data_IF_464472455107
#
_entry.id   IF_464472455107
#
_cell.length_a   1.000
_cell.length_b   1.000
_cell.length_c   1.000
_cell.angle_alpha   90.00
_cell.angle_beta   90.00
_cell.angle_gamma   90.00
#
_symmetry.space_group_name_H-M   'P 1'
#
loop_
_entity.id
_entity.type
_entity.pdbx_description
1 polymer ?
#
# COMPACT_ATOMS: atom_id res chain seq x y z
N UNK A 1 -11.19 11.94 -10.02
CA UNK A 1 -9.57 12.19 -10.39
C UNK A 1 -9.49 10.41 -11.05
N UNK A 2 -10.03 10.37 -12.25
CA UNK A 2 -9.57 9.39 -13.38
C UNK A 2 -8.11 9.11 -13.38
N UNK A 3 -7.40 8.01 -12.61
CA UNK A 3 -6.16 7.34 -12.89
C UNK A 3 -6.19 7.20 -14.62
N UNK A 4 -4.95 8.20 -15.20
CA UNK A 4 -4.59 7.56 -16.08
C UNK A 4 -4.34 6.27 -16.21
N UNK A 5 -4.67 5.43 -17.39
CA UNK A 5 -4.10 4.29 -17.60
C UNK A 5 -2.97 3.77 -18.52
N UNK A 6 -2.34 4.92 -18.88
CA UNK A 6 -1.03 4.85 -19.46
C UNK A 6 -0.04 4.42 -18.53
N UNK A 7 0.12 4.02 -17.21
CA UNK A 7 0.72 3.92 -16.31
C UNK A 7 1.96 3.12 -16.55
N UNK A 8 2.40 2.72 -17.50
CA UNK A 8 2.99 1.87 -18.14
C UNK A 8 3.91 2.60 -19.30
N UNK A 9 3.35 3.78 -19.74
CA UNK A 9 3.97 4.19 -21.05
C UNK A 9 5.64 4.85 -20.29
N UNK A 10 6.40 4.50 -20.17
CA UNK A 10 7.68 4.65 -19.99
C UNK A 10 8.18 5.71 -21.29
N UNK A 11 8.52 6.62 -21.32
CA UNK A 11 8.57 8.09 -22.04
C UNK A 11 10.11 7.28 -22.81
N UNK A 12 10.42 7.43 -24.42
CA UNK A 12 11.05 6.60 -24.73
C UNK A 12 12.48 7.22 -24.90
N UNK A 13 13.01 6.45 -23.99
CA UNK A 13 15.02 6.30 -23.69
C UNK A 13 15.10 6.67 -22.46
N UNK A 14 14.03 6.69 -21.06
CA UNK A 14 13.90 6.78 -19.76
C UNK A 14 15.33 6.11 -19.38
N UNK A 15 15.32 5.09 -19.90
CA UNK A 15 16.51 3.37 -18.87
C UNK A 15 17.73 4.25 -19.74
N UNK A 16 17.84 4.69 -20.50
CA UNK A 16 19.16 5.46 -21.08
C UNK A 16 19.44 6.43 -20.31
N UNK A 17 18.05 7.54 -20.66
CA UNK A 17 18.23 8.88 -19.73
C UNK A 17 18.87 8.87 -18.21
N UNK A 18 17.67 8.17 -17.32
CA UNK A 18 17.39 8.27 -16.04
C UNK A 18 18.04 7.06 -15.57
N UNK A 19 18.09 6.00 -15.90
CA UNK A 19 18.13 4.59 -14.91
C UNK A 19 19.91 4.41 -15.56
N UNK A 20 20.59 3.97 -16.46
CA UNK A 20 21.58 3.64 -16.71
C UNK A 20 22.27 4.45 -16.28
N UNK A 21 22.68 5.78 -16.17
CA UNK A 21 23.74 6.41 -15.97
C UNK A 21 23.73 6.24 -14.03
N UNK A 22 23.04 5.85 -13.41
CA UNK A 22 22.88 6.00 -11.99
C UNK A 22 22.97 4.00 -11.89
N UNK A 23 22.97 3.30 -12.15
CA UNK A 23 22.27 2.04 -11.96
C UNK A 23 22.79 0.92 -13.17
N UNK A 24 23.93 1.02 -13.69
CA UNK A 24 24.09 0.70 -14.93
C UNK A 24 23.68 -1.44 -14.93
N UNK A 25 24.29 -1.35 -13.79
CA UNK A 25 24.32 -3.04 -13.81
C UNK A 25 22.16 -3.61 -13.35
N UNK A 26 21.70 -2.55 -13.19
CA UNK A 26 19.75 -3.04 -13.35
C UNK A 26 19.33 -2.46 -14.05
N UNK A 27 19.89 -1.69 -15.13
CA UNK A 27 19.00 -0.96 -16.40
C UNK A 27 18.24 -2.28 -17.48
N UNK A 28 19.44 -3.31 -17.59
CA UNK A 28 18.73 -4.17 -18.78
C UNK A 28 17.72 -5.14 -18.18
N UNK A 29 17.86 -6.11 -16.83
CA UNK A 29 16.92 -5.97 -15.60
C UNK A 29 15.76 -5.65 -15.38
N UNK A 30 15.76 -4.05 -15.18
CA UNK A 30 14.44 -2.81 -15.56
C UNK A 30 13.82 -3.21 -16.82
N UNK A 31 14.38 -3.02 -17.97
CA UNK A 31 14.23 -3.23 -19.35
C UNK A 31 13.65 -4.09 -19.35
N UNK A 32 13.88 -5.12 -19.38
CA UNK A 32 13.01 -6.56 -19.45
C UNK A 32 12.09 -6.46 -18.63
N UNK A 33 11.87 -6.21 -17.49
CA UNK A 33 10.60 -6.45 -16.00
C UNK A 33 9.39 -5.72 -17.01
N UNK A 34 9.86 -4.20 -17.72
CA UNK A 34 9.01 -3.52 -18.07
C UNK A 34 8.54 -4.07 -19.74
N UNK A 35 9.24 -4.33 -20.56
CA UNK A 35 9.23 -4.84 -21.75
C UNK A 35 7.84 -6.26 -21.50
N UNK A 36 8.38 -7.41 -20.63
CA UNK A 36 7.67 -8.09 -19.97
C UNK A 36 5.98 -7.63 -19.90
N UNK A 37 6.25 -6.59 -18.73
CA UNK A 37 4.83 -5.47 -18.52
C UNK A 37 3.95 -5.47 -19.86
N UNK A 38 4.50 -4.44 -20.71
CA UNK A 38 3.82 -3.86 -21.09
C UNK A 38 3.07 -5.00 -22.60
N UNK A 39 3.94 -5.73 -22.71
CA UNK A 39 3.72 -6.74 -24.19
C UNK A 39 2.42 -7.94 -23.49
N UNK A 40 3.00 -8.08 -22.02
CA UNK A 40 1.54 -9.03 -21.48
C UNK A 40 0.74 -8.10 -21.28
N UNK A 41 0.36 -6.92 -21.11
CA UNK A 41 -1.21 -5.87 -21.26
C UNK A 41 -1.26 -6.15 -22.16
N UNK A 42 -0.77 -5.95 -23.74
CA UNK A 42 -1.16 -5.85 -25.11
C UNK A 42 -1.74 -7.08 -25.09
N UNK A 43 -1.41 -8.65 -24.73
CA UNK A 43 -1.44 -9.75 -25.16
C UNK A 43 -2.33 -10.46 -24.15
N UNK A 44 -2.78 -9.78 -22.57
CA UNK A 44 -3.37 -10.20 -22.13
C UNK A 44 -2.72 -11.70 -21.07
N UNK A 45 -2.06 -12.30 -21.69
CA UNK A 45 -1.17 -13.18 -20.83
C UNK A 45 0.34 -13.24 -20.97
N UNK A 46 0.48 -14.16 -19.75
CA UNK A 46 2.36 -14.03 -19.68
C UNK A 46 2.58 -15.53 -19.64
N UNK A 47 3.72 -15.97 -20.15
CA UNK A 47 4.18 -17.07 -19.97
C UNK A 47 4.93 -17.79 -18.62
N UNK A 48 5.24 -19.12 -18.75
CA UNK A 48 5.27 -19.52 -17.36
C UNK A 48 6.86 -18.84 -17.02
N UNK A 49 7.54 -18.73 -17.97
CA UNK A 49 9.31 -18.28 -17.68
C UNK A 49 9.16 -16.66 -17.47
N UNK A 50 8.13 -15.71 -18.00
CA UNK A 50 7.84 -14.35 -18.01
C UNK A 50 7.92 -14.35 -16.06
N UNK A 51 7.14 -15.16 -15.98
CA UNK A 51 6.64 -14.88 -14.20
C UNK A 51 7.31 -15.29 -13.36
N UNK A 52 8.50 -16.46 -14.01
CA UNK A 52 9.29 -16.90 -12.88
C UNK A 52 10.53 -15.65 -12.87
N UNK A 53 11.02 -14.87 -14.28
CA UNK A 53 11.30 -14.09 -14.28
C UNK A 53 11.10 -12.61 -13.66
N UNK A 54 10.29 -12.05 -13.82
CA UNK A 54 9.24 -11.22 -12.86
C UNK A 54 9.41 -11.40 -10.74
N UNK A 55 9.11 -12.89 -10.73
CA UNK A 55 9.32 -13.52 -9.21
C UNK A 55 11.04 -13.01 -8.87
N UNK A 56 11.63 -13.76 -9.71
CA UNK A 56 13.40 -13.36 -9.53
C UNK A 56 13.30 -11.89 -9.41
N UNK A 57 13.21 -10.77 -10.04
CA UNK A 57 13.31 -9.26 -9.96
C UNK A 57 12.11 -9.00 -8.99
N UNK A 58 11.11 -9.46 -8.69
CA UNK A 58 10.68 -9.03 -7.25
C UNK A 58 11.39 -9.36 -5.79
N UNK A 59 12.09 -10.30 -6.22
CA UNK A 59 13.09 -11.27 -5.28
C UNK A 59 14.56 -10.20 -5.12
N UNK A 60 14.37 -9.28 -5.72
CA UNK A 60 15.99 -8.84 -5.72
C UNK A 60 16.29 -8.27 -4.78
N UNK A 61 17.84 -7.84 -4.73
CA UNK A 61 18.13 -7.70 -3.18
C UNK A 61 18.40 -6.02 -3.74
N UNK A 62 18.49 -5.53 -4.67
CA UNK A 62 18.19 -4.19 -4.88
C UNK A 62 16.48 -3.63 -5.11
N UNK A 63 16.17 -2.79 -4.22
CA UNK A 63 15.18 -2.16 -3.42
C UNK A 63 14.41 -1.61 -4.73
N UNK A 64 15.65 -0.78 -5.96
CA UNK A 64 14.80 -0.18 -6.90
C UNK A 64 14.09 -1.27 -7.88
N UNK A 65 14.84 -2.47 -8.38
CA UNK A 65 14.27 -3.25 -9.10
C UNK A 65 13.28 -4.16 -8.62
N UNK A 66 13.29 -4.16 -7.60
CA UNK A 66 12.41 -4.84 -6.64
C UNK A 66 11.15 -4.01 -7.02
N UNK A 67 11.28 -3.23 -6.45
CA UNK A 67 9.49 -2.23 -6.23
C UNK A 67 9.09 -1.93 -8.22
N UNK A 68 10.05 -1.70 -8.90
CA UNK A 68 9.46 -1.84 -10.13
C UNK A 68 9.06 -3.11 -10.82
N UNK A 69 9.65 -4.00 -10.38
CA UNK A 69 8.94 -5.50 -10.90
C UNK A 69 7.52 -5.56 -10.07
N UNK A 70 7.82 -5.12 -8.79
CA UNK A 70 6.35 -5.24 -8.24
C UNK A 70 5.26 -4.63 -8.87
N UNK A 71 5.23 -3.61 -9.21
CA UNK A 71 4.89 -2.75 -9.76
C UNK A 71 4.02 -3.23 -11.23
N UNK A 72 4.62 -3.82 -11.79
CA UNK A 72 4.34 -4.62 -12.88
C UNK A 72 3.97 -5.74 -12.60
N UNK A 73 4.13 -6.29 -11.39
CA UNK A 73 3.06 -7.59 -11.48
C UNK A 73 1.84 -7.07 -10.73
N UNK A 74 1.78 -5.77 -9.95
CA UNK A 74 1.08 -5.45 -9.52
C UNK A 74 -0.79 -4.78 -10.63
N UNK A 75 0.30 -4.12 -11.69
CA UNK A 75 -0.63 -3.61 -13.16
C UNK A 75 -1.27 -4.88 -13.83
N UNK A 76 -0.07 -6.12 -14.03
CA UNK A 76 -0.60 -7.11 -14.95
C UNK A 76 -1.38 -7.84 -13.44
N UNK A 77 -1.78 -7.86 -12.52
CA UNK A 77 -2.50 -8.49 -11.41
C UNK A 77 -4.05 -8.41 -11.95
N UNK A 78 -4.49 -7.02 -11.99
CA UNK A 78 -5.45 -6.38 -12.71
C UNK A 78 -6.00 -7.40 -13.85
N UNK A 79 -5.66 -7.87 -14.72
CA UNK A 79 -5.82 -8.27 -16.32
C UNK A 79 -5.33 -10.42 -16.02
N UNK A 80 -4.13 -10.32 -15.67
CA UNK A 80 -3.50 -11.72 -15.34
C UNK A 80 -3.92 -12.36 -13.92
N UNK A 81 -4.45 -13.56 -14.03
CA UNK A 81 -4.59 -14.27 -12.50
C UNK A 81 -3.31 -14.98 -12.01
N UNK A 82 -2.00 -15.12 -13.24
CA UNK A 82 -1.23 -15.76 -12.99
C UNK A 82 -0.34 -14.97 -11.95
N UNK A 83 -0.25 -13.35 -12.23
CA UNK A 83 0.41 -12.33 -12.09
C UNK A 83 -0.56 -11.88 -10.58
N UNK A 84 -1.96 -11.89 -10.59
CA UNK A 84 -2.38 -11.75 -9.02
C UNK A 84 -1.61 -13.10 -8.19
N UNK A 85 -1.85 -13.81 -8.20
CA UNK A 85 -1.13 -15.22 -7.84
C UNK A 85 0.20 -14.92 -7.37
N UNK A 86 1.09 -15.01 -7.89
CA UNK A 86 2.41 -13.77 -7.79
C UNK A 86 2.05 -13.03 -6.76
N UNK A 87 1.23 -12.00 -7.15
CA UNK A 87 1.36 -10.79 -5.96
C UNK A 87 1.03 -11.06 -4.25
N UNK A 88 0.42 -11.85 -4.63
CA UNK A 88 -0.24 -12.69 -3.14
C UNK A 88 0.69 -13.70 -2.98
N UNK A 89 1.57 -13.99 -3.30
CA UNK A 89 2.63 -15.39 -2.81
C UNK A 89 3.76 -14.39 -2.46
N UNK A 90 3.85 -13.39 -2.77
CA UNK A 90 4.92 -12.56 -2.58
C UNK A 90 4.82 -11.49 -1.45
N UNK A 91 3.36 -10.93 -1.27
CA UNK A 91 2.88 -10.36 0.00
C UNK A 91 3.44 -11.36 1.46
N UNK A 92 3.32 -12.60 1.08
CA UNK A 92 3.27 -13.79 2.26
C UNK A 92 5.26 -13.95 2.57
N UNK A 93 6.15 -13.71 1.29
CA UNK A 93 7.35 -13.81 1.15
C UNK A 93 8.38 -13.66 2.72
N UNK A 94 9.19 -14.53 2.46
CA UNK A 94 9.57 -14.72 3.91
C UNK A 94 10.39 -13.38 4.36
N UNK A 95 11.02 -12.65 3.14
CA UNK A 95 11.44 -10.97 3.32
C UNK A 95 10.97 -9.75 3.40
N UNK A 96 10.76 -9.22 4.40
CA UNK A 96 10.14 -8.35 4.54
C UNK A 96 10.00 -6.87 3.97
N UNK A 97 10.93 -7.14 3.22
CA UNK A 97 11.09 -5.82 1.86
C UNK A 97 10.33 -6.50 0.58
N UNK A 98 10.35 -7.49 0.20
CA UNK A 98 9.61 -8.33 -0.76
C UNK A 98 8.15 -8.05 -0.10
N UNK A 99 7.40 -8.61 0.40
CA UNK A 99 5.96 -8.15 1.13
C UNK A 99 5.91 -6.86 1.13
N UNK A 100 6.32 -5.59 1.60
CA UNK A 100 6.41 -4.18 1.72
C UNK A 100 6.27 -3.97 0.21
N UNK A 101 7.01 -4.48 -0.54
CA UNK A 101 6.86 -3.79 -2.25
C UNK A 101 5.83 -4.49 -2.11
N UNK A 102 5.18 -5.59 -2.66
CA UNK A 102 4.09 -6.33 -3.04
C UNK A 102 2.91 -5.63 -2.58
N UNK A 103 2.26 -5.59 -1.38
CA UNK A 103 1.39 -4.63 -0.14
C UNK A 103 1.57 -3.30 -1.12
N UNK A 104 2.61 -3.04 -1.38
CA UNK A 104 2.80 -1.48 -1.63
C UNK A 104 2.41 -1.23 -3.20
N UNK A 105 2.23 -2.54 -3.84
CA UNK A 105 2.04 -2.25 -5.52
C UNK A 105 0.83 -2.41 -5.68
N UNK A 106 -0.44 -2.42 -4.38
CA UNK A 106 -1.85 -2.57 -4.32
C UNK A 106 -2.19 -1.42 -5.17
N UNK A 107 -1.49 -0.32 -4.79
CA UNK A 107 -1.92 0.96 -5.86
C UNK A 107 -2.12 1.00 -6.81
N UNK A 108 -1.42 0.33 -7.60
CA UNK A 108 -1.47 0.01 -8.99
C UNK A 108 -2.35 -0.69 -9.58
N UNK A 109 -3.40 -1.32 -8.63
CA UNK A 109 -4.56 -2.45 -9.27
C UNK A 109 -5.82 -1.60 -8.98
N UNK A 110 -6.62 -2.13 -9.35
CA UNK A 110 -8.35 -1.50 -9.07
C UNK A 110 -8.87 -2.78 -8.39
N UNK A 111 -8.78 -4.34 -8.85
CA UNK A 111 -9.49 -5.01 -8.56
C UNK A 111 -9.21 -5.32 -7.18
N UNK A 112 -10.64 -5.33 -6.32
CA UNK A 112 -10.80 -5.41 -4.79
C UNK A 112 -10.40 -6.84 -4.16
N UNK A 113 -10.87 -7.84 -4.88
CA UNK A 113 -10.67 -9.51 -4.49
C UNK A 113 -9.01 -9.37 -4.68
N UNK A 114 -7.82 -9.00 -5.44
CA UNK A 114 -6.78 -9.15 -5.63
C UNK A 114 -6.02 -8.27 -3.79
N UNK A 115 -6.65 -6.85 -3.61
CA UNK A 115 -6.32 -6.31 -2.75
C UNK A 115 -6.53 -6.92 -1.55
N UNK A 116 -8.26 -7.51 -1.59
CA UNK A 116 -8.32 -9.01 -0.06
C UNK A 116 -7.26 -9.72 -0.02
N UNK A 117 -6.93 -10.17 -1.52
CA UNK A 117 -6.32 -11.71 -1.19
C UNK A 117 -5.00 -10.89 -0.55
N UNK A 118 -4.40 -10.00 -1.40
CA UNK A 118 -2.60 -9.40 -1.16
C UNK A 118 -2.77 -8.86 0.77
N UNK A 119 -3.59 -8.34 1.31
CA UNK A 119 -3.43 -7.75 2.58
C UNK A 119 -3.91 -8.66 3.96
N UNK A 120 -4.73 -10.10 3.24
CA UNK A 120 -4.88 -10.50 4.26
C UNK A 120 -3.52 -11.47 4.06
N UNK A 121 -2.33 -11.71 3.15
CA UNK A 121 -1.34 -12.48 3.30
C UNK A 121 -0.34 -11.30 3.97
N UNK A 122 -0.67 -10.21 3.88
CA UNK A 122 0.79 -9.32 4.41
C UNK A 122 0.12 -9.06 6.45
N UNK A 123 -1.33 -8.98 6.31
CA UNK A 123 -1.64 -9.35 8.11
C UNK A 123 -1.00 -10.65 9.08
N UNK A 124 -0.71 -11.62 8.16
CA UNK A 124 -0.42 -13.14 9.06
C UNK A 124 1.33 -13.05 8.56
N UNK A 125 1.96 -11.90 7.56
CA UNK A 125 3.47 -12.01 7.54
C UNK A 125 3.99 -11.57 9.05
N UNK A 126 5.24 -12.32 8.99
CA UNK A 126 6.26 -12.32 10.36
C UNK A 126 6.59 -11.03 10.73
N UNK A 127 6.70 -10.03 9.24
CA UNK A 127 7.57 -8.97 9.90
C UNK A 127 6.49 -7.68 10.38
N UNK A 128 6.51 -7.41 11.37
CA UNK A 128 5.27 -6.21 12.25
C UNK A 128 5.05 -4.86 11.27
N UNK A 129 6.21 -4.30 9.70
CA UNK A 129 6.06 -3.18 9.53
C UNK A 129 5.36 -3.72 7.81
N UNK A 130 5.31 -5.12 7.79
CA UNK A 130 4.17 -5.64 6.59
C UNK A 130 2.75 -5.74 6.95
N UNK A 131 2.68 -5.91 8.27
CA UNK A 131 1.24 -6.02 8.85
C UNK A 131 1.00 -4.63 8.96
N UNK A 132 1.72 -3.81 9.41
CA UNK A 132 1.41 -2.48 9.56
C UNK A 132 0.99 -1.92 8.32
N UNK A 133 1.77 -2.32 6.86
CA UNK A 133 1.37 -1.56 5.72
C UNK A 133 -0.05 -2.33 5.43
N UNK A 134 -0.17 -3.24 5.56
CA UNK A 134 -1.20 -4.42 5.32
C UNK A 134 -2.91 -3.43 5.73
N UNK A 135 -2.61 -3.18 7.39
CA UNK A 135 -3.55 -2.77 8.13
C UNK A 135 -3.68 -0.79 7.22
N UNK A 136 -2.84 -0.41 6.70
CA UNK A 136 -2.59 0.87 6.42
C UNK A 136 -3.46 0.78 4.81
N UNK A 137 -3.66 -0.14 4.71
CA UNK A 137 -4.17 -0.31 3.24
C UNK A 137 -5.59 -0.85 3.03
N UNK A 138 -5.71 -1.62 4.18
CA UNK A 138 -7.07 -1.99 4.45
C UNK A 138 -8.12 -0.61 4.63
N UNK A 139 -7.15 -0.11 5.54
CA UNK A 139 -7.87 1.19 6.10
C UNK A 139 -8.20 2.25 4.88
N UNK A 140 -6.84 2.69 4.40
CA UNK A 140 -7.02 3.66 2.96
C UNK A 140 -7.71 2.82 2.01
N UNK A 141 -8.23 2.32 1.75
CA UNK A 141 -9.36 1.34 0.47
C UNK A 141 -10.61 0.83 1.36
N UNK A 142 -11.04 1.26 2.73
CA UNK A 142 -12.24 1.14 3.50
C UNK A 142 -12.71 -0.07 3.48
N UNK A 143 -11.88 -1.47 3.68
CA UNK A 143 -11.97 -2.59 3.38
C UNK A 143 -12.74 -3.00 4.24
N UNK A 144 -13.80 -2.59 5.12
CA UNK A 144 -14.96 -2.96 6.20
C UNK A 144 -15.06 -4.10 6.27
N UNK A 145 -15.01 -5.60 4.91
CA UNK A 145 -14.82 -6.74 5.41
C UNK A 145 -13.92 -7.46 5.60
N UNK A 146 -12.60 -6.56 5.68
CA UNK A 146 -11.21 -7.05 6.18
C UNK A 146 -11.39 -6.63 8.22
N UNK A 147 -12.18 -6.13 8.85
CA UNK A 147 -12.45 -5.83 10.14
C UNK A 147 -11.89 -6.86 10.93
N UNK A 148 -12.64 -8.57 10.78
CA UNK A 148 -12.27 -9.52 11.41
C UNK A 148 -10.74 -10.01 11.82
N UNK A 149 -10.19 -10.00 10.45
CA UNK A 149 -8.90 -10.12 10.07
C UNK A 149 -7.66 -9.24 10.82
N UNK A 150 -7.86 -7.88 10.47
CA UNK A 150 -7.44 -6.83 11.02
C UNK A 150 -7.01 -7.17 12.82
N UNK A 151 -8.27 -7.13 13.14
CA UNK A 151 -8.62 -7.45 14.95
C UNK A 151 -7.80 -8.80 15.24
N UNK A 152 -7.92 -9.48 14.27
CA UNK A 152 -7.10 -10.99 14.89
C UNK A 152 -5.67 -10.64 14.90
N UNK A 153 -5.16 -9.95 13.69
CA UNK A 153 -3.82 -9.03 13.83
C UNK A 153 -3.35 -8.89 14.72
N UNK A 154 -4.42 -7.18 15.09
CA UNK A 154 -3.92 -6.94 16.66
C UNK A 154 -4.15 -8.03 17.89
N UNK A 155 -4.88 -8.85 18.25
CA UNK A 155 -4.63 -9.83 19.15
C UNK A 155 -3.61 -10.19 19.65
N UNK A 156 -2.80 -11.04 17.83
CA UNK A 156 -1.47 -11.76 17.90
C UNK A 156 -0.03 -10.70 17.95
N UNK A 157 -0.94 -9.86 17.94
CA UNK A 157 0.90 -8.26 17.80
C UNK A 157 1.12 -8.73 19.10
N UNK A 158 2.55 -8.71 19.06
CA UNK A 158 3.51 -8.88 20.55
C UNK A 158 4.68 -7.44 20.37
N UNK A 159 4.50 -6.65 19.39
CA UNK A 159 5.57 -5.39 19.40
C UNK A 159 4.27 -4.46 19.30
N UNK A 160 4.63 -3.59 21.01
CA UNK A 160 3.40 -2.13 21.48
C UNK A 160 3.20 -1.35 19.79
N UNK A 161 4.46 -0.62 19.14
CA UNK A 161 4.40 0.08 18.41
C UNK A 161 3.41 -0.18 17.20
N UNK A 162 3.34 -1.58 16.90
CA UNK A 162 2.78 -1.84 15.57
C UNK A 162 1.18 -2.27 16.08
N UNK A 163 0.86 -2.80 17.45
CA UNK A 163 -0.25 -2.85 17.50
C UNK A 163 -0.86 -1.42 17.74
N UNK A 164 -0.35 -0.56 18.17
CA UNK A 164 -0.67 0.73 18.15
C UNK A 164 -0.70 1.12 16.84
N UNK A 165 -0.13 1.05 15.57
CA UNK A 165 -0.49 1.39 14.52
C UNK A 165 -1.89 0.56 13.63
N UNK A 166 -1.72 -0.49 14.58
CA UNK A 166 -2.65 -1.44 13.96
C UNK A 166 -4.44 -0.83 14.20
N UNK A 167 -4.35 -1.00 15.65
CA UNK A 167 -5.27 -0.20 16.05
C UNK A 167 -5.86 0.93 15.60
N UNK A 168 -5.12 2.35 15.42
CA UNK A 168 -5.31 3.32 14.72
C UNK A 168 -5.74 3.40 13.11
N UNK A 169 -5.45 1.99 12.45
CA UNK A 169 -6.14 1.65 11.47
C UNK A 169 -7.09 1.40 11.57
N UNK A 170 -7.85 0.28 12.20
CA UNK A 170 -8.77 -0.21 13.22
C UNK A 170 -9.46 0.88 13.35
N UNK A 171 -9.77 2.28 14.13
CA UNK A 171 -10.46 3.08 14.53
C UNK A 171 -10.79 3.62 13.05
N UNK A 172 -9.73 4.97 12.45
CA UNK A 172 -9.96 5.27 11.14
C UNK A 172 -10.99 4.85 10.16
N UNK A 173 -10.45 3.38 10.13
CA UNK A 173 -11.77 2.44 9.42
C UNK A 173 -13.07 2.44 9.57
N UNK A 174 -13.51 2.01 10.90
CA UNK A 174 -14.88 2.13 11.65
C UNK A 174 -15.14 3.43 11.84
N UNK A 175 -14.57 4.34 12.55
CA UNK A 175 -15.27 5.27 13.46
C UNK A 175 -15.01 6.85 12.10
N UNK A 176 -14.08 6.58 11.27
CA UNK A 176 -13.51 7.81 10.63
C UNK A 176 -12.28 8.91 10.83
N UNK A 177 -12.30 8.42 12.04
CA UNK A 177 -11.17 9.44 12.95
C UNK A 177 -10.57 8.53 13.92
N UNK A 178 -9.54 9.19 14.85
CA UNK A 178 -8.81 9.11 15.61
C UNK A 178 -8.54 10.27 16.51
N UNK A 179 -8.69 10.22 17.91
CA UNK A 179 -8.72 11.23 19.25
C UNK A 179 -7.74 10.73 19.86
N UNK A 180 -6.49 11.48 19.74
CA UNK A 180 -5.44 11.12 20.84
C UNK A 180 -5.00 12.09 21.56
N UNK A 181 -5.14 12.26 23.14
CA UNK A 181 -4.75 13.12 23.88
C UNK A 181 -3.01 13.13 24.01
N UNK A 182 -2.43 13.96 23.83
CA UNK A 182 -1.07 14.21 24.09
C UNK A 182 -0.43 14.16 25.77
N UNK A 183 0.81 14.60 25.89
CA UNK A 183 1.37 14.69 27.06
C UNK A 183 1.24 16.07 27.73
N UNK A 184 1.37 16.76 26.98
CA UNK A 184 1.16 18.03 27.39
C UNK A 184 -0.19 19.03 27.15
N UNK A 185 -1.32 17.84 27.22
CA UNK A 185 -3.04 18.38 27.51
C UNK A 185 -3.49 18.27 26.45
N UNK A 186 -2.76 18.39 25.21
CA UNK A 186 -3.54 18.75 23.37
C UNK A 186 -4.37 17.62 23.37
N UNK A 187 -4.91 17.66 22.19
CA UNK A 187 -5.85 16.91 21.66
C UNK A 187 -5.65 16.61 19.88
N UNK A 188 -5.05 15.87 19.81
CA UNK A 188 -4.50 15.32 18.45
C UNK A 188 -5.53 14.53 17.77
N UNK A 189 -6.06 15.32 16.50
CA UNK A 189 -6.88 14.74 15.98
C UNK A 189 -7.38 14.47 14.36
N UNK A 190 -7.54 13.02 13.91
CA UNK A 190 -6.98 12.95 12.66
C UNK A 190 -8.17 12.06 12.10
N UNK A 191 -8.61 12.79 11.01
CA UNK A 191 -9.93 12.64 10.02
C UNK A 191 -9.41 11.56 8.73
N UNK A 192 -10.13 10.39 8.53
CA UNK A 192 -10.12 10.14 6.77
C UNK A 192 -10.29 10.93 6.31
N UNK A 193 -9.89 11.41 5.12
CA UNK A 193 -10.69 11.87 3.91
C UNK A 193 -10.00 11.74 2.61
N UNK A 194 -11.25 11.32 2.51
CA UNK A 194 -10.53 9.94 0.78
C UNK A 194 -10.03 8.80 1.33
N UNK A 195 -8.89 8.95 0.53
CA UNK A 195 -7.54 7.95 0.27
C UNK A 195 -6.60 8.72 1.38
N UNK A 196 -6.90 9.94 1.92
CA UNK A 196 -5.93 10.32 2.44
C UNK A 196 -5.88 10.67 4.35
N UNK A 197 -5.41 11.72 5.08
CA UNK A 197 -5.90 12.07 6.33
C UNK A 197 -5.34 13.49 6.32
N UNK A 198 -6.22 13.92 7.44
CA UNK A 198 -6.31 15.42 7.98
C UNK A 198 -5.96 15.11 9.34
N UNK A 199 -4.74 15.79 9.78
CA UNK A 199 -4.51 16.45 10.95
C UNK A 199 -4.46 17.30 11.76
N UNK A 200 -4.99 17.83 12.87
CA UNK A 200 -4.70 18.83 13.58
C UNK A 200 -4.76 19.03 15.08
N UNK A 201 -4.01 19.52 16.01
CA UNK A 201 -4.57 20.20 17.28
C UNK A 201 -5.03 20.70 17.89
N UNK A 202 -5.77 20.34 18.91
CA UNK A 202 -6.58 21.05 19.07
C UNK A 202 -6.36 21.70 21.11
N UNK A 203 -6.63 22.69 21.34
CA UNK A 203 -6.44 22.84 23.16
C UNK A 203 -7.83 21.57 23.32
N UNK A 204 -7.92 21.16 25.12
CA UNK A 204 -8.41 21.03 25.78
C UNK A 204 -10.43 22.02 25.56
N UNK A 205 -9.85 22.84 25.81
CA UNK A 205 -11.16 23.66 25.77
C UNK A 205 -11.93 23.75 24.22
N UNK A 206 -11.41 24.24 23.50
CA UNK A 206 -11.57 24.34 22.19
C UNK A 206 -12.19 23.22 21.42
N UNK A 207 -11.44 21.92 21.67
CA UNK A 207 -12.30 20.33 21.88
C UNK A 207 -13.63 19.80 21.94
N UNK A 208 -13.73 20.60 23.29
CA UNK A 208 -14.87 20.20 24.30
C UNK A 208 -16.49 21.61 23.70
N UNK A 209 -15.66 22.75 22.99
CA UNK A 209 -16.52 23.55 22.37
C UNK A 209 -17.08 23.33 21.19
N UNK A 210 -16.38 22.96 20.43
CA UNK A 210 -16.05 22.13 19.40
C UNK A 210 -17.17 21.11 18.82
N UNK A 211 -16.80 19.92 19.77
CA UNK A 211 -17.02 18.72 19.92
C UNK A 211 -16.62 18.09 18.51
N UNK A 212 -16.48 16.84 18.38
CA UNK A 212 -15.68 15.85 17.54
C UNK A 212 -16.33 16.03 16.52
N UNK A 213 -17.58 16.26 15.84
CA UNK A 213 -18.58 16.07 14.89
C UNK A 213 -18.30 17.49 14.04
N UNK A 214 -17.89 18.47 14.54
CA UNK A 214 -17.84 20.05 13.81
C UNK A 214 -16.20 19.79 13.31
N UNK A 215 -14.94 19.15 14.20
CA UNK A 215 -13.79 19.02 14.16
C UNK A 215 -14.22 18.36 12.91
N UNK A 216 -14.62 17.21 12.63
CA UNK A 216 -14.35 16.23 11.50
C UNK A 216 -14.73 16.92 10.27
N UNK A 217 -16.02 17.33 10.28
CA UNK A 217 -16.10 18.09 9.21
C UNK A 217 -15.48 19.03 8.44
N UNK A 218 -14.68 20.04 9.28
CA UNK A 218 -13.63 21.01 8.99
C UNK A 218 -12.56 20.51 8.59
N UNK A 219 -12.25 19.57 9.57
CA UNK A 219 -10.77 19.01 8.32
C UNK A 219 -11.17 18.13 7.25
N UNK A 220 -12.57 17.90 7.05
CA UNK A 220 -12.84 17.22 5.61
C UNK A 220 -12.86 18.53 4.40
N UNK A 221 -13.45 19.52 4.86
CA UNK A 221 -13.36 20.59 4.10
C UNK A 221 -12.38 21.48 3.79
N UNK A 222 -11.29 20.92 4.48
CA UNK A 222 -10.14 21.94 4.64
C UNK A 222 -10.46 23.56 5.30
N UNK A 223 -11.46 23.31 5.66
CA UNK A 223 -11.68 25.09 6.28
C UNK A 223 -10.32 24.89 8.19
N UNK A 224 -9.65 25.79 8.16
CA UNK A 224 -8.71 26.53 9.83
C UNK A 224 -9.80 26.65 10.31
N UNK A 225 -10.26 25.92 11.48
CA UNK A 225 -11.18 26.00 12.31
C UNK A 225 -9.38 26.59 13.72
#
# INVERSE_FOLDING_TARGET
MELDVRSLQAPNGWVERDLRPRFPDLAERALEAYEIGTRCEDTGSISVEELARLEGFCADRSSMLRDWATQVVGALGRIIPAAAELLQKLAGHGRAEVGISAVGALHFSDNLELFASVVSSGLRHKSHKVRILAACKIQTFGMRNLVGQLQDAIGRETNAEARGSLESSLRLLLDGYLVKQLENGEVYVTVSVGKAFRSQLFSPEEFRQLGIEAIQESLRLGANV
#
